data_IF_100574840175
#
_entry.id   IF_100574840175
#
_cell.length_a   1.000
_cell.length_b   1.000
_cell.length_c   1.000
_cell.angle_alpha   90.00
_cell.angle_beta   90.00
_cell.angle_gamma   90.00
#
_symmetry.space_group_name_H-M   'P 1'
#
loop_
_entity.id
_entity.type
_entity.pdbx_description
1 polymer ?
#
# COMPACT_ATOMS: atom_id res chain seq x y z
N UNK A 1 -22.43 11.00 4.48
CA UNK A 1 -21.53 10.58 5.50
C UNK A 1 -20.32 11.01 5.20
N UNK A 2 -19.31 12.21 5.31
CA UNK A 2 -18.17 12.33 5.50
C UNK A 2 -17.42 11.41 6.34
N UNK A 3 -16.67 10.20 6.28
CA UNK A 3 -16.03 9.55 7.22
C UNK A 3 -14.83 10.47 7.74
N UNK A 4 -14.61 10.62 8.63
CA UNK A 4 -13.54 11.45 9.29
C UNK A 4 -12.03 10.68 9.04
N UNK A 5 -10.80 11.31 8.15
CA UNK A 5 -9.61 11.04 7.72
C UNK A 5 -8.95 9.99 8.55
N UNK A 6 -9.10 10.52 10.17
CA UNK A 6 -8.26 9.68 11.32
C UNK A 6 -8.63 8.35 11.94
N UNK A 7 -10.37 8.02 11.47
CA UNK A 7 -11.04 7.04 11.35
C UNK A 7 -11.00 6.06 10.66
N UNK A 8 -10.49 6.74 9.28
CA UNK A 8 -10.73 5.69 8.12
C UNK A 8 -8.88 5.42 8.10
N UNK A 9 -8.14 5.62 8.95
CA UNK A 9 -6.30 5.35 8.60
C UNK A 9 -6.53 4.45 10.18
N UNK A 10 -6.86 4.40 10.98
CA UNK A 10 -7.07 3.82 12.09
C UNK A 10 -7.52 2.97 12.36
N UNK A 11 -8.61 2.97 11.58
CA UNK A 11 -10.16 1.69 11.44
C UNK A 11 -9.39 0.08 11.13
N UNK A 12 -9.62 -0.93 11.88
CA UNK A 12 -9.22 -2.23 12.25
C UNK A 12 -9.90 -3.02 11.63
N UNK A 13 -9.28 -4.11 11.43
CA UNK A 13 -10.19 -5.37 10.53
C UNK A 13 -9.92 -6.43 11.55
N UNK A 14 -11.23 -7.71 11.44
CA UNK A 14 -11.08 -8.46 12.64
C UNK A 14 -9.72 -9.44 12.56
N UNK A 15 -9.74 -9.96 13.46
CA UNK A 15 -9.11 -11.79 13.15
C UNK A 15 -9.81 -12.77 13.13
N UNK A 16 -10.07 -13.75 12.21
CA UNK A 16 -11.00 -14.62 12.60
C UNK A 16 -10.07 -16.38 12.53
N UNK A 17 -10.66 -16.68 13.42
CA UNK A 17 -10.17 -18.02 13.66
C UNK A 17 -11.19 -19.24 12.63
N UNK A 18 -10.22 -19.86 12.07
CA UNK A 18 -10.73 -20.96 10.91
C UNK A 18 -10.12 -22.08 11.15
N UNK A 19 -10.49 -23.24 11.77
CA UNK A 19 -9.66 -24.78 12.21
C UNK A 19 -8.21 -24.43 12.90
N UNK A 20 -8.54 -23.65 14.16
CA UNK A 20 -7.52 -22.97 15.09
C UNK A 20 -6.65 -22.12 14.29
N UNK A 21 -6.50 -21.60 13.33
CA UNK A 21 -6.00 -20.57 12.55
C UNK A 21 -6.09 -19.15 12.29
N UNK A 22 -5.68 -18.09 13.24
CA UNK A 22 -6.25 -17.07 12.91
C UNK A 22 -5.76 -16.22 11.45
N UNK A 23 -6.70 -15.31 10.80
CA UNK A 23 -6.88 -14.76 9.86
C UNK A 23 -6.63 -13.18 9.75
N UNK A 24 -6.29 -12.69 9.61
CA UNK A 24 -5.94 -11.28 10.14
C UNK A 24 -7.13 -10.79 8.32
N UNK A 25 -8.07 -10.31 8.52
CA UNK A 25 -8.80 -10.09 7.38
C UNK A 25 -9.12 -8.78 6.71
N UNK A 26 -7.84 -8.42 5.80
CA UNK A 26 -7.51 -6.57 5.23
C UNK A 26 -8.60 -7.22 3.91
N UNK A 27 -8.66 -7.65 3.64
CA UNK A 27 -9.88 -7.80 2.58
C UNK A 27 -11.12 -6.81 3.19
N UNK A 28 -11.19 -7.08 4.28
CA UNK A 28 -12.72 -5.83 5.27
C UNK A 28 -11.92 -4.73 4.79
N UNK A 29 -10.79 -3.95 4.57
CA UNK A 29 -10.43 -2.98 5.05
C UNK A 29 -11.02 -2.32 3.63
N UNK A 30 -12.24 -1.59 3.57
CA UNK A 30 -13.09 -0.95 2.44
C UNK A 30 -13.62 0.40 2.86
N UNK A 31 -13.03 0.90 3.42
CA UNK A 31 -13.33 1.98 3.76
C UNK A 31 -14.34 3.05 2.92
N UNK A 32 -14.26 2.85 1.82
CA UNK A 32 -14.39 3.80 1.38
C UNK A 32 -15.98 2.90 0.38
N UNK A 33 -16.83 2.27 0.64
CA UNK A 33 -17.28 0.62 0.69
C UNK A 33 -17.01 -0.49 0.70
N UNK A 34 -17.39 -1.15 0.76
CA UNK A 34 -17.51 -3.06 0.14
C UNK A 34 -17.63 -3.30 -1.22
N UNK A 35 -16.84 -4.18 -1.68
CA UNK A 35 -17.24 -4.85 -2.87
C UNK A 35 -15.96 -4.63 -4.43
N UNK A 36 -15.60 -3.33 -4.24
CA UNK A 36 -15.13 -2.99 -5.75
C UNK A 36 -13.51 -2.82 -5.40
N UNK A 37 -12.93 -2.28 -4.34
CA UNK A 37 -11.83 -1.59 -3.62
C UNK A 37 -11.67 -2.09 -2.06
N UNK A 38 -10.73 -2.80 -1.95
CA UNK A 38 -10.23 -3.32 -0.75
C UNK A 38 -8.53 -3.40 -0.36
N UNK A 39 -8.13 -3.98 0.88
CA UNK A 39 -7.42 -4.70 1.15
C UNK A 39 -6.32 -3.42 2.06
N UNK A 40 -4.98 -4.67 2.33
CA UNK A 40 -4.61 -3.88 3.53
C UNK A 40 -3.56 -2.39 3.65
N UNK A 41 -3.23 -1.91 1.65
CA UNK A 41 -2.70 -0.93 1.60
C UNK A 41 -3.34 0.28 1.32
N UNK A 42 -5.00 0.25 1.53
CA UNK A 42 -5.68 1.08 1.12
C UNK A 42 -5.50 2.05 2.24
N UNK A 43 -5.72 1.98 3.84
CA UNK A 43 -5.09 3.16 4.44
C UNK A 43 -3.92 4.03 4.24
N UNK A 44 -2.77 3.24 3.47
CA UNK A 44 -1.73 3.91 3.19
C UNK A 44 -1.96 4.34 2.00
N UNK A 45 -2.48 3.94 0.95
CA UNK A 45 -2.64 4.65 -0.34
C UNK A 45 -3.52 6.11 0.08
N UNK A 46 -3.94 6.21 0.52
CA UNK A 46 -5.03 7.11 0.80
C UNK A 46 -4.81 8.00 1.68
N UNK A 47 -3.75 7.70 3.05
CA UNK A 47 -2.91 8.42 3.54
C UNK A 47 -1.89 9.47 2.56
N UNK A 48 -1.35 8.71 1.37
CA UNK A 48 -0.30 9.31 0.35
C UNK A 48 -1.22 10.24 -0.54
N UNK A 49 -2.77 9.99 -0.97
CA UNK A 49 -2.94 10.90 -1.93
C UNK A 49 -3.66 12.04 -1.50
N UNK A 50 -4.05 11.94 -0.22
CA UNK A 50 -4.96 12.86 0.90
C UNK A 50 -3.64 13.92 0.67
N UNK A 51 -2.35 13.58 1.11
CA UNK A 51 -1.27 14.63 1.42
C UNK A 51 -1.12 15.20 -0.03
N UNK A 52 -0.64 14.67 -0.95
CA UNK A 52 -1.02 14.76 -2.32
C UNK A 52 -2.16 16.10 -2.60
N UNK A 53 -3.47 15.93 -2.23
CA UNK A 53 -4.45 17.02 -2.58
C UNK A 53 -4.10 18.41 -1.15
N UNK A 54 -3.45 18.00 -0.22
CA UNK A 54 -3.50 18.87 0.93
C UNK A 54 -1.78 19.94 0.11
N UNK A 55 -1.00 19.46 -0.03
CA UNK A 55 0.51 19.81 -0.88
C UNK A 55 -0.38 20.56 -2.29
N UNK A 56 -1.50 20.57 -2.50
CA UNK A 56 -2.02 21.36 -3.87
C UNK A 56 -1.70 20.60 -5.04
N UNK A 57 -1.36 19.39 -4.94
CA UNK A 57 -0.96 18.81 -6.29
C UNK A 57 -2.34 19.12 -7.27
N UNK A 58 -1.95 18.96 -8.49
CA UNK A 58 -2.97 18.73 -9.39
C UNK A 58 -3.89 17.77 -10.27
N UNK A 59 -3.27 17.00 -9.72
CA UNK A 59 -3.29 15.05 -10.43
C UNK A 59 -2.20 14.35 -9.74
N UNK A 60 -2.69 13.20 -10.47
CA UNK A 60 -1.33 11.97 -9.57
C UNK A 60 -1.15 11.41 -10.47
N UNK A 61 0.20 10.32 -11.01
CA UNK A 61 0.45 9.79 -12.43
C UNK A 61 0.98 8.10 -11.15
N UNK A 62 0.41 6.92 -12.23
CA UNK A 62 1.25 5.83 -11.47
C UNK A 62 1.63 4.93 -12.69
N UNK A 63 2.11 4.18 -12.08
CA UNK A 63 2.38 2.90 -13.12
C UNK A 63 2.74 1.40 -12.29
N UNK A 64 1.68 0.72 -13.07
CA UNK A 64 1.51 -0.17 -12.43
C UNK A 64 1.05 -1.81 -13.77
N UNK A 65 1.09 -3.34 -13.32
CA UNK A 65 0.77 -4.15 -14.13
C UNK A 65 -0.35 -3.92 -13.84
N UNK A 66 -1.18 -4.44 -15.17
CA UNK A 66 -2.65 -4.54 -15.64
C UNK A 66 -3.22 -5.44 -14.70
N UNK A 67 -2.93 -6.30 -13.75
CA UNK A 67 -3.10 -7.23 -13.04
C UNK A 67 -3.10 -6.76 -11.72
N UNK A 68 -2.26 -5.74 -11.47
CA UNK A 68 -2.27 -5.00 -9.96
C UNK A 68 -3.07 -4.08 -9.54
N UNK A 69 -3.63 -4.41 -8.22
CA UNK A 69 -4.48 -4.34 -7.39
C UNK A 69 -4.28 -2.54 -7.16
N UNK A 70 -3.14 -2.52 -7.17
CA UNK A 70 -2.58 -0.48 -7.31
C UNK A 70 -4.28 0.17 -8.11
N UNK A 71 -3.74 -0.40 -9.58
CA UNK A 71 -4.60 0.44 -10.28
C UNK A 71 -6.08 0.80 -9.97
N UNK A 72 -7.25 -0.12 -9.57
CA UNK A 72 -8.74 0.35 -8.64
C UNK A 72 -8.56 1.02 -7.35
N UNK A 73 -7.15 0.49 -6.63
CA UNK A 73 -7.39 1.24 -5.40
C UNK A 73 -6.90 2.99 -5.46
N UNK A 74 -6.02 3.04 -6.55
CA UNK A 74 -5.67 4.62 -6.38
C UNK A 74 -6.60 5.18 -7.06
N UNK A 75 -7.45 4.73 -7.99
CA UNK A 75 -8.62 5.56 -8.34
C UNK A 75 -9.72 5.71 -7.92
N UNK A 76 -10.41 4.66 -7.46
CA UNK A 76 -11.04 4.76 -6.10
C UNK A 76 -10.56 6.11 -5.41
N UNK A 77 -9.33 6.01 -4.45
CA UNK A 77 -8.92 7.38 -3.64
C UNK A 77 -8.91 8.41 -4.70
N UNK A 78 -8.18 8.10 -5.91
CA UNK A 78 -7.82 9.64 -6.32
C UNK A 78 -9.49 10.21 -6.62
N UNK A 79 -10.46 9.57 -6.73
CA UNK A 79 -11.84 10.00 -7.27
C UNK A 79 -12.64 11.02 -5.95
N UNK A 80 -12.13 9.75 -4.68
CA UNK A 80 -12.54 10.36 -3.42
C UNK A 80 -12.05 11.85 -2.79
N UNK A 81 -10.34 12.04 -3.03
CA UNK A 81 -9.35 13.27 -2.71
C UNK A 81 -10.23 14.07 -4.03
N UNK A 82 -10.59 14.00 -5.04
CA UNK A 82 -11.16 14.60 -6.10
C UNK A 82 -9.52 15.31 -7.45
N UNK A 83 -8.96 14.28 -7.13
CA UNK A 83 -7.75 14.69 -7.99
C UNK A 83 -7.48 13.75 -9.27
N UNK A 84 -7.38 13.85 -9.99
CA UNK A 84 -7.44 13.65 -11.93
C UNK A 84 -6.26 12.74 -11.71
N UNK A 85 -6.57 11.11 -11.93
CA UNK A 85 -5.29 10.33 -11.54
C UNK A 85 -4.77 9.55 -13.41
N UNK A 86 -3.55 9.79 -13.53
CA UNK A 86 -3.16 9.08 -14.86
C UNK A 86 -2.59 7.49 -14.47
N UNK A 87 -2.47 6.52 -15.04
CA UNK A 87 -2.17 5.28 -14.89
C UNK A 87 -1.33 4.79 -16.30
N UNK A 88 -0.03 4.96 -16.06
CA UNK A 88 0.88 3.68 -17.20
C UNK A 88 0.78 2.08 -16.75
N UNK A 89 0.41 2.02 -18.03
CA UNK A 89 0.18 0.51 -18.48
C UNK A 89 1.04 0.22 -19.39
N UNK A 90 1.90 -0.68 -19.82
CA UNK A 90 2.64 -1.60 -20.68
C UNK A 90 2.63 -2.52 -21.03
N UNK A 91 3.14 -3.55 -22.47
CA UNK A 91 3.28 -4.26 -23.22
C UNK A 91 1.83 -4.67 -23.33
N UNK A 92 1.04 -3.72 -23.47
CA UNK A 92 -0.59 -3.74 -23.78
C UNK A 92 -0.75 -2.87 -24.48
N UNK A 93 -2.13 -3.18 -25.33
CA UNK A 93 -3.29 -1.71 -25.97
C UNK A 93 -4.17 -1.66 -24.67
N UNK A 94 -4.96 -0.54 -24.71
CA UNK A 94 -5.77 -0.23 -23.99
C UNK A 94 -7.51 -1.00 -24.07
N UNK A 95 -7.77 -1.94 -25.71
CA UNK A 95 -8.55 -2.60 -25.98
C UNK A 95 -8.53 -4.09 -25.78
N UNK A 96 -7.10 -3.93 -25.33
CA UNK A 96 -6.91 -5.64 -24.63
C UNK A 96 -6.53 -5.23 -23.04
N UNK A 97 -6.40 -4.27 -22.23
CA UNK A 97 -6.22 -3.73 -20.85
C UNK A 97 -7.43 -4.08 -20.34
N UNK A 98 -8.39 -3.46 -20.72
CA UNK A 98 -9.53 -2.92 -20.48
C UNK A 98 -10.65 -4.42 -20.14
N UNK A 99 -10.28 -5.98 -20.78
CA UNK A 99 -10.46 -7.12 -20.47
C UNK A 99 -10.16 -7.59 -18.94
N UNK A 100 -9.31 -6.99 -18.41
CA UNK A 100 -8.85 -7.19 -16.49
C UNK A 100 -9.51 -6.25 -15.91
N UNK A 101 -10.34 -6.81 -14.55
CA UNK A 101 -11.06 -6.19 -13.67
C UNK A 101 -10.39 -5.24 -13.25
N UNK A 102 -9.61 -5.39 -13.13
CA UNK A 102 -8.54 -4.30 -11.97
C UNK A 102 -8.46 -2.95 -13.13
N UNK A 103 -8.38 -3.22 -14.17
CA UNK A 103 -8.87 -1.92 -15.23
C UNK A 103 -9.77 -1.03 -15.73
N UNK A 104 -10.83 -2.30 -15.52
CA UNK A 104 -12.52 -1.84 -15.90
C UNK A 104 -12.59 -0.97 -14.36
N UNK A 105 -12.16 -1.06 -13.24
CA UNK A 105 -12.72 -0.79 -12.32
C UNK A 105 -11.85 0.65 -12.18
N UNK A 106 -10.58 0.55 -12.55
CA UNK A 106 -10.01 1.49 -12.36
C UNK A 106 -10.77 2.86 -13.56
N UNK A 107 -11.04 2.87 -14.47
CA UNK A 107 -11.74 3.53 -15.47
C UNK A 107 -13.15 4.24 -14.77
N UNK A 108 -13.62 3.18 -13.77
CA UNK A 108 -15.03 3.00 -13.54
C UNK A 108 -15.05 4.32 -12.35
N UNK A 109 -13.71 4.41 -12.00
CA UNK A 109 -13.64 5.74 -11.08
C UNK A 109 -12.60 6.86 -11.76
N UNK A 110 -12.97 7.32 -13.30
CA UNK A 110 -12.51 7.95 -14.12
C UNK A 110 -10.87 8.02 -14.09
N UNK A 111 -10.06 6.89 -14.13
CA UNK A 111 -8.97 6.97 -14.20
C UNK A 111 -8.70 7.29 -16.06
N UNK A 112 -7.67 8.01 -16.19
CA UNK A 112 -6.91 8.34 -17.29
C UNK A 112 -5.89 7.54 -17.66
N UNK A 113 -5.73 6.64 -18.95
CA UNK A 113 -4.75 5.27 -18.77
C UNK A 113 -3.95 5.66 -20.24
N UNK A 114 -2.66 5.37 -20.42
CA UNK A 114 -1.35 6.02 -20.59
C UNK A 114 -0.38 4.60 -21.18
N UNK A 115 -0.53 3.91 -22.49
CA UNK A 115 -0.04 2.42 -22.70
C UNK A 115 1.51 2.77 -23.15
N UNK A 116 2.65 2.30 -23.53
CA UNK A 116 3.66 1.93 -23.90
C UNK A 116 3.79 0.51 -24.18
N UNK A 117 4.64 0.80 -25.06
CA UNK A 117 4.86 -0.46 -25.75
C UNK A 117 5.32 -2.07 -24.96
N UNK A 118 6.43 -1.36 -24.21
CA UNK A 118 7.11 -2.48 -23.17
C UNK A 118 6.97 -2.28 -21.62
N UNK A 119 6.58 -3.91 -21.33
CA UNK A 119 5.94 -3.97 -20.13
C UNK A 119 6.65 -4.24 -19.05
N UNK A 120 8.07 -4.41 -18.91
CA UNK A 120 8.74 -4.52 -17.90
C UNK A 120 9.00 -2.97 -16.76
N UNK A 121 9.32 -3.57 -15.43
CA UNK A 121 9.24 -2.30 -14.50
C UNK A 121 9.77 -0.92 -14.75
N UNK A 122 11.23 -1.33 -15.00
CA UNK A 122 11.83 0.02 -15.18
C UNK A 122 11.59 0.90 -16.29
N UNK A 123 10.64 0.33 -17.40
CA UNK A 123 9.99 0.99 -18.04
C UNK A 123 8.99 1.92 -17.80
N UNK A 124 8.37 1.08 -17.37
CA UNK A 124 7.32 1.74 -16.70
C UNK A 124 7.45 2.61 -15.77
N UNK A 125 8.33 2.52 -15.29
CA UNK A 125 8.78 4.02 -14.35
C UNK A 125 9.17 4.89 -14.75
N UNK A 126 10.09 4.58 -15.88
CA UNK A 126 10.63 5.75 -16.87
C UNK A 126 9.69 6.31 -17.26
N UNK A 127 8.80 6.13 -18.05
CA UNK A 127 7.30 6.73 -18.48
C UNK A 127 6.83 7.32 -17.52
N UNK A 128 6.54 6.85 -15.92
CA UNK A 128 6.12 7.84 -14.84
C UNK A 128 6.93 9.04 -14.90
N UNK A 129 8.04 8.72 -14.60
CA UNK A 129 8.74 9.98 -14.25
C UNK A 129 8.81 10.70 -15.27
N UNK A 130 8.66 10.56 -16.30
CA UNK A 130 8.43 11.33 -17.39
C UNK A 130 7.56 12.60 -17.52
N UNK A 131 6.46 11.34 -17.11
CA UNK A 131 4.68 12.12 -17.12
C UNK A 131 4.73 13.11 -15.66
N UNK A 132 5.70 12.74 -14.80
CA UNK A 132 5.60 13.71 -13.51
C UNK A 132 6.01 15.29 -13.84
N UNK A 133 8.00 14.48 -14.74
CA UNK A 133 8.26 15.71 -15.07
C UNK A 133 7.46 16.80 -15.97
N UNK A 134 6.94 16.17 -16.60
CA UNK A 134 6.38 17.07 -17.81
C UNK A 134 4.81 18.00 -16.98
N UNK A 135 4.41 17.50 -16.25
CA UNK A 135 3.35 17.64 -15.34
C UNK A 135 2.68 18.36 -13.96
N UNK A 136 3.83 17.95 -13.54
CA UNK A 136 3.87 18.41 -12.10
C UNK A 136 2.79 17.85 -10.98
N UNK A 137 2.41 16.43 -11.52
CA UNK A 137 1.13 15.34 -11.10
C UNK A 137 2.24 14.56 -9.85
N UNK A 138 1.48 14.51 -8.80
CA UNK A 138 2.09 13.63 -7.82
C UNK A 138 2.68 12.63 -8.03
N UNK A 139 3.42 11.64 -7.55
CA UNK A 139 4.47 10.44 -8.38
C UNK A 139 3.82 9.34 -6.99
N UNK A 140 2.47 8.68 -7.27
CA UNK A 140 2.18 7.67 -6.80
C UNK A 140 2.93 6.16 -7.28
N UNK A 141 4.28 6.04 -6.30
CA UNK A 141 5.36 5.15 -6.42
C UNK A 141 4.52 3.82 -6.58
N UNK A 142 5.50 2.80 -7.49
CA UNK A 142 5.33 1.96 -7.47
C UNK A 142 4.92 1.21 -6.07
N UNK A 143 3.61 0.41 -6.43
CA UNK A 143 3.88 -0.81 -4.83
C UNK A 143 2.82 -0.19 -3.76
N UNK A 144 2.15 1.05 -3.85
CA UNK A 144 2.45 2.19 -3.24
C UNK A 144 3.31 2.35 -2.12
N UNK A 145 4.30 2.74 -2.57
CA UNK A 145 5.86 3.33 -1.63
C UNK A 145 5.79 4.90 -1.23
N UNK A 146 5.92 5.22 0.11
CA UNK A 146 6.44 6.91 0.58
C UNK A 146 7.26 7.85 -0.38
N UNK A 147 7.12 8.62 -0.01
CA UNK A 147 8.31 10.00 -0.57
C UNK A 147 9.50 9.24 0.45
N UNK A 148 10.59 9.93 -0.33
CA UNK A 148 11.98 9.01 0.29
C UNK A 148 12.86 9.46 1.04
N UNK A 149 12.12 10.88 1.94
CA UNK A 149 12.44 11.39 3.17
C UNK A 149 12.06 10.33 4.35
N UNK A 150 12.52 10.52 5.51
CA UNK A 150 12.15 9.87 6.41
C UNK A 150 11.49 9.98 7.10
N UNK A 151 10.72 11.57 7.48
CA UNK A 151 9.30 11.67 8.12
C UNK A 151 8.43 11.29 7.40
N UNK A 152 8.25 11.46 5.73
CA UNK A 152 6.82 10.88 4.92
C UNK A 152 7.29 9.10 5.32
N UNK A 153 8.19 8.61 5.07
CA UNK A 153 8.44 7.19 5.71
C UNK A 153 7.70 6.77 6.70
N UNK A 154 7.85 7.11 7.97
CA UNK A 154 7.70 7.46 9.11
C UNK A 154 6.22 7.32 9.37
N UNK A 155 5.73 8.36 8.91
CA UNK A 155 4.44 8.58 8.86
C UNK A 155 3.72 7.93 7.85
N UNK A 156 3.85 7.08 6.72
CA UNK A 156 3.36 5.93 5.99
C UNK A 156 3.16 4.79 6.73
N UNK A 157 4.00 4.75 7.59
CA UNK A 157 4.13 3.22 8.26
C UNK A 157 3.64 2.86 9.57
N UNK A 158 3.39 4.37 10.21
CA UNK A 158 2.49 4.37 11.12
C UNK A 158 1.50 4.24 10.92
N UNK A 159 0.38 4.23 9.83
CA UNK A 159 -0.83 4.49 9.07
C UNK A 159 -1.00 3.26 9.11
N UNK A 160 0.08 2.23 8.29
CA UNK A 160 -0.16 0.94 8.36
C UNK A 160 0.01 0.16 9.52
N UNK A 161 0.97 0.66 10.16
CA UNK A 161 0.92 0.11 11.33
C UNK A 161 -0.29 -0.59 12.21
N UNK A 162 -1.56 -0.27 12.13
CA UNK A 162 -2.57 -0.41 12.74
C UNK A 162 -3.33 -1.57 12.53
N UNK A 163 -2.69 -2.04 11.16
CA UNK A 163 -2.95 -3.53 10.58
C UNK A 163 -3.01 -4.76 11.90
N UNK A 164 -1.89 -4.33 13.01
CA UNK A 164 -1.25 -5.01 14.11
C UNK A 164 -1.65 -5.03 15.19
N UNK A 165 -3.09 -4.38 15.35
CA UNK A 165 -4.12 -4.23 16.58
C UNK A 165 -4.73 -4.78 16.78
N UNK A 166 -5.31 -5.41 18.15
CA UNK A 166 -6.10 -6.55 18.53
C UNK A 166 -5.46 -7.77 18.13
N UNK A 167 -4.24 -7.97 18.05
CA UNK A 167 -3.37 -9.11 17.26
C UNK A 167 -4.56 -10.70 18.20
N UNK A 168 -4.96 -11.10 18.63
CA UNK A 168 -5.24 -12.53 19.45
C UNK A 168 -4.24 -13.01 20.54
N UNK A 169 -4.41 -13.02 21.65
CA UNK A 169 -3.23 -13.33 23.08
C UNK A 169 -2.94 -14.41 22.83
N UNK A 170 -3.36 -15.69 22.20
CA UNK A 170 -2.89 -16.88 22.03
C UNK A 170 -1.64 -17.09 20.88
N UNK A 171 -2.06 -16.22 19.76
CA UNK A 171 -0.94 -16.21 19.03
C UNK A 171 0.38 -15.73 19.18
N UNK A 172 0.98 -16.86 18.57
CA UNK A 172 2.79 -17.01 18.93
C UNK A 172 3.41 -16.71 17.76
N UNK A 173 2.92 -17.37 16.39
CA UNK A 173 3.50 -17.16 15.48
C UNK A 173 2.73 -16.28 14.38
N UNK A 174 3.61 -15.64 13.53
CA UNK A 174 2.76 -14.50 12.91
C UNK A 174 3.55 -14.66 11.23
N UNK A 175 2.63 -15.40 10.01
CA UNK A 175 2.99 -15.27 8.78
C UNK A 175 2.64 -13.99 8.06
N UNK A 176 3.78 -13.26 7.61
CA UNK A 176 3.31 -12.24 6.67
C UNK A 176 4.02 -12.59 5.05
N UNK A 177 3.01 -12.27 4.02
CA UNK A 177 3.49 -12.16 2.77
C UNK A 177 4.12 -11.23 2.39
N UNK A 178 5.32 -10.93 1.58
CA UNK A 178 5.88 -10.20 1.27
C UNK A 178 6.28 -9.51 0.12
N UNK A 179 5.43 -8.77 -0.49
CA UNK A 179 6.14 -9.04 -2.16
C UNK A 179 6.37 -6.98 -2.07
N UNK A 180 6.31 -6.12 -2.03
CA UNK A 180 6.78 -5.16 -1.89
C UNK A 180 7.71 -4.31 -0.65
N UNK A 181 7.43 -5.42 0.36
CA UNK A 181 7.73 -4.98 1.87
C UNK A 181 7.13 -3.54 2.38
N UNK A 182 5.75 -3.00 1.65
CA UNK A 182 5.71 -1.52 2.55
C UNK A 182 4.71 -2.17 3.71
N UNK A 183 3.55 -3.21 3.13
CA UNK A 183 2.76 -3.60 4.41
C UNK A 183 3.60 -4.38 5.74
N UNK A 184 4.42 -5.12 5.33
CA UNK A 184 5.25 -5.77 6.20
C UNK A 184 6.43 -5.14 6.81
N UNK A 185 7.24 -3.78 6.97
CA UNK A 185 7.19 -2.95 7.77
C UNK A 185 6.36 -2.48 8.21
N UNK A 186 5.04 -2.08 8.19
CA UNK A 186 4.00 -1.58 8.64
C UNK A 186 3.41 -2.00 9.72
N UNK A 187 3.55 -3.58 9.97
CA UNK A 187 2.66 -4.08 10.38
C UNK A 187 4.30 -4.63 11.49
N UNK A 188 5.67 -5.23 11.28
CA UNK A 188 6.79 -5.25 11.96
C UNK A 188 6.68 -3.76 12.89
N UNK A 189 6.75 -2.74 12.69
CA UNK A 189 6.41 -1.54 13.02
C UNK A 189 5.45 -1.56 14.24
N UNK A 190 4.30 -2.10 14.00
CA UNK A 190 2.95 -1.88 14.83
C UNK A 190 2.97 -2.98 15.68
N UNK A 191 4.14 -4.19 15.22
CA UNK A 191 4.41 -5.03 16.57
C UNK A 191 5.64 -4.57 17.36
N UNK A 192 5.94 -3.41 17.33
CA UNK A 192 6.60 -2.39 18.61
C UNK A 192 5.50 -1.54 19.06
N UNK A 193 4.67 -1.11 18.22
CA UNK A 193 3.87 0.28 18.66
C UNK A 193 2.60 -0.63 19.46
N UNK A 194 2.27 -2.11 19.51
CA UNK A 194 0.69 -2.47 20.09
C UNK A 194 1.12 -3.59 21.04
N UNK A 195 0.11 -3.44 21.80
CA UNK A 195 0.45 -5.16 22.74
C UNK A 195 0.21 -6.36 21.83
N UNK A 196 1.19 -7.80 21.89
CA UNK A 196 0.64 -8.55 21.10
C UNK A 196 1.96 -9.89 22.17
N UNK A 197 1.23 -10.83 21.69
CA UNK A 197 1.88 -12.29 22.08
C UNK A 197 3.24 -13.18 21.48
N UNK A 198 3.31 -12.41 20.13
CA UNK A 198 3.90 -13.11 18.90
C UNK A 198 5.84 -12.89 19.37
N UNK A 199 5.96 -14.28 19.13
CA UNK A 199 7.06 -14.87 19.82
C UNK A 199 7.91 -14.79 18.06
N UNK A 200 7.21 -15.33 17.09
CA UNK A 200 8.20 -16.22 16.12
C UNK A 200 7.61 -14.65 14.64
N UNK A 201 7.77 -13.87 13.94
CA UNK A 201 7.31 -14.06 12.59
C UNK A 201 8.12 -14.28 11.42
N UNK A 202 7.31 -15.03 10.49
CA UNK A 202 8.34 -15.91 9.04
C UNK A 202 7.55 -15.01 7.83
N UNK A 203 8.33 -14.54 6.89
CA UNK A 203 8.02 -13.60 5.97
C UNK A 203 8.32 -14.56 4.99
N UNK A 204 6.82 -14.72 3.71
CA UNK A 204 7.06 -15.32 2.32
C UNK A 204 7.33 -14.31 1.67
N UNK A 205 8.61 -14.51 1.29
CA UNK A 205 8.69 -13.77 -0.32
C UNK A 205 8.08 -13.71 -1.61
N UNK A 206 7.29 -12.70 -2.03
CA UNK A 206 7.02 -12.80 -3.38
C UNK A 206 7.81 -11.96 -4.30
N UNK A 207 8.37 -12.69 -5.04
CA UNK A 207 9.44 -11.31 -6.22
C UNK A 207 10.89 -11.05 -5.34
N UNK A 208 11.25 -9.97 -5.65
CA UNK A 208 12.65 -9.65 -5.40
C UNK A 208 12.79 -10.16 -3.57
N UNK A 209 14.15 -10.54 -3.34
CA UNK A 209 14.44 -10.00 -1.68
C UNK A 209 14.17 -8.43 -2.12
N UNK A 210 13.53 -8.79 -0.83
CA UNK A 210 13.13 -7.25 0.17
C UNK A 210 14.04 -7.23 1.53
N UNK A 211 14.89 -7.87 1.82
CA UNK A 211 15.87 -7.75 3.16
C UNK A 211 16.09 -6.33 3.73
N UNK A 212 16.91 -6.05 3.19
CA UNK A 212 18.19 -4.80 3.09
C UNK A 212 16.68 -4.06 3.11
N UNK A 213 15.62 -3.43 2.38
CA UNK A 213 14.97 -2.58 2.51
C UNK A 213 14.12 -2.94 3.96
N UNK A 214 13.99 -3.67 4.88
CA UNK A 214 13.27 -3.84 5.52
C UNK A 214 13.88 -3.65 6.63
N UNK A 215 15.29 -3.94 6.59
CA UNK A 215 16.54 -4.10 7.47
C UNK A 215 16.89 -2.10 7.36
N UNK A 216 16.88 -1.52 6.66
CA UNK A 216 16.78 0.10 6.34
C UNK A 216 15.57 0.95 7.29
N UNK A 217 15.04 0.20 6.92
CA UNK A 217 13.63 0.56 7.84
C UNK A 217 13.41 0.17 9.06
N UNK A 218 13.87 -0.63 9.11
CA UNK A 218 13.50 -1.23 10.84
C UNK A 218 14.86 -0.32 11.79
N UNK A 219 16.10 -0.06 11.40
CA UNK A 219 17.08 0.60 11.58
C UNK A 219 16.67 2.29 11.90
N UNK A 220 15.77 2.35 11.20
CA UNK A 220 15.77 3.79 10.68
C UNK A 220 14.10 4.46 11.47
N UNK A 221 13.21 3.28 11.92
CA UNK A 221 12.46 3.26 13.39
C UNK A 221 13.05 3.44 14.75
N UNK A 222 14.15 1.94 15.11
CA UNK A 222 15.12 2.33 16.10
C UNK A 222 15.42 3.77 16.40
N UNK A 223 16.22 4.16 15.32
CA UNK A 223 16.60 5.73 15.86
C UNK A 223 16.05 6.48 15.98
N UNK A 224 14.99 6.76 15.29
CA UNK A 224 13.87 7.79 15.32
C UNK A 224 12.78 7.91 16.22
N UNK A 225 12.42 6.38 16.44
CA UNK A 225 11.14 6.20 17.22
C UNK A 225 11.74 5.15 18.66
N UNK A 226 12.83 5.29 18.62
CA UNK A 226 13.24 4.42 19.87
C UNK A 226 12.56 3.28 20.18
N UNK A 227 12.19 2.46 19.23
CA UNK A 227 11.04 1.63 19.03
C UNK A 227 11.84 -0.29 19.50
N UNK A 228 11.79 -1.06 20.34
CA UNK A 228 12.75 -2.37 20.33
C UNK A 228 11.75 -3.25 19.21
N UNK A 229 12.36 -3.84 18.17
CA UNK A 229 11.79 -4.58 17.29
C UNK A 229 11.82 -5.80 17.76
N UNK A 230 11.11 -7.10 17.29
CA UNK A 230 10.88 -8.09 17.61
C UNK A 230 12.52 -8.63 16.91
N UNK A 231 13.11 -9.25 17.59
CA UNK A 231 14.87 -10.07 17.69
C UNK A 231 14.73 -11.01 16.40
N UNK A 232 13.47 -11.80 16.54
CA UNK A 232 13.43 -13.41 15.82
C UNK A 232 12.58 -12.76 14.61
N UNK A 233 13.02 -12.20 13.61
CA UNK A 233 12.77 -12.59 12.35
C UNK A 233 13.67 -13.73 11.40
N UNK A 234 12.91 -14.74 11.10
CA UNK A 234 12.84 -15.25 9.70
C UNK A 234 12.54 -15.03 8.57
N UNK A 235 13.04 -14.91 7.99
CA UNK A 235 13.31 -14.15 6.73
C UNK A 235 13.33 -15.28 5.42
#
# INVERSE_FOLDING_TARGET
MTIGWDEVLTATTPWENRGGRWYKREDYCAPLGYGKVNGAKFRQCLFLLNRAAEAGYLGITTGASVLSPQLPMSACIAEYVGLPLRIVIGGTTLDKAIRHSNVKIALEFGAEFRTIKVGYNPALQSAVNKDVEETGRYHLRYGISPDPDDDSVIAFHKVGAAQAQGIPSDLRHLVIPCGSANSTISILLGLSLYPHSIEKVTLIGIGPNRESLIEDRLDLFRQKLGVSLPSSLEV
#
